data_IF_206356467469
#
_entry.id   IF_206356467469
#
_cell.length_a   1.000
_cell.length_b   1.000
_cell.length_c   1.000
_cell.angle_alpha   90.00
_cell.angle_beta   90.00
_cell.angle_gamma   90.00
#
_symmetry.space_group_name_H-M   'P 1'
#
loop_
_entity.id
_entity.type
_entity.pdbx_description
1 polymer ?
#
# COMPACT_ATOMS: atom_id res chain seq x y z
N UNK A 1 7.64 23.08 -4.77
CA UNK A 1 6.16 22.53 -4.03
C UNK A 1 5.09 22.66 -5.14
N UNK A 2 4.92 20.96 -5.88
CA UNK A 2 4.75 20.98 -7.03
C UNK A 2 3.14 20.77 -6.14
N UNK A 3 1.99 20.92 -6.77
CA UNK A 3 0.51 20.96 -6.07
C UNK A 3 0.17 19.38 -6.74
N UNK A 4 0.77 18.25 -5.63
CA UNK A 4 0.24 16.87 -5.87
C UNK A 4 -0.92 16.82 -5.90
N UNK A 5 -1.50 16.64 -7.17
CA UNK A 5 -2.99 15.85 -7.46
C UNK A 5 -3.88 15.42 -6.32
N UNK A 6 -4.98 15.16 -5.85
CA UNK A 6 -5.81 14.69 -5.05
C UNK A 6 -5.37 12.79 -5.34
N UNK A 7 -5.44 12.60 -6.26
CA UNK A 7 -5.19 11.02 -6.99
C UNK A 7 -3.80 10.33 -5.87
N UNK A 8 -2.73 11.67 -6.76
CA UNK A 8 -1.17 11.25 -6.33
C UNK A 8 -1.17 11.18 -4.09
N UNK A 9 -1.99 12.16 -3.69
CA UNK A 9 -1.96 11.68 -2.61
C UNK A 9 -2.59 10.45 -1.64
N UNK A 10 -3.84 10.34 -2.21
CA UNK A 10 -4.56 9.00 -2.66
C UNK A 10 -3.99 7.44 -2.47
N UNK A 11 -3.32 7.57 -3.71
CA UNK A 11 -2.14 6.03 -4.25
C UNK A 11 -1.11 6.38 -2.85
N UNK A 12 -0.65 7.75 -2.35
CA UNK A 12 0.57 7.67 -1.32
C UNK A 12 -0.05 6.88 -0.08
N UNK A 13 -1.49 7.31 0.06
CA UNK A 13 -2.06 6.97 1.48
C UNK A 13 -2.60 5.49 1.12
N UNK A 14 -2.93 5.22 0.03
CA UNK A 14 -3.54 3.57 -0.34
C UNK A 14 -2.11 2.76 -0.71
N UNK A 15 -0.71 3.22 -0.82
CA UNK A 15 0.20 2.43 -0.66
C UNK A 15 1.23 2.38 0.59
N UNK A 16 0.79 3.48 1.33
CA UNK A 16 1.43 3.24 2.66
C UNK A 16 1.67 1.87 3.55
N UNK A 17 0.42 1.26 3.68
CA UNK A 17 0.93 -0.08 4.44
C UNK A 17 2.53 -0.57 3.47
N UNK A 18 2.16 -0.72 2.17
CA UNK A 18 3.03 -1.69 2.16
C UNK A 18 4.76 -1.05 2.16
N UNK A 19 4.40 -0.04 2.12
CA UNK A 19 5.82 1.25 2.78
C UNK A 19 6.73 0.82 3.81
N UNK A 20 5.31 0.84 5.14
CA UNK A 20 5.60 0.55 5.83
C UNK A 20 6.48 -0.57 6.29
N UNK A 21 5.78 -2.05 5.51
CA UNK A 21 6.32 -2.86 5.51
C UNK A 21 7.51 -3.81 4.44
N UNK A 22 7.92 -2.59 4.15
CA UNK A 22 9.32 -2.42 3.24
C UNK A 22 10.01 -1.80 4.03
N UNK A 23 9.83 -0.76 4.84
CA UNK A 23 10.50 -0.07 5.89
C UNK A 23 11.03 -1.18 6.80
N UNK A 24 10.22 -2.15 7.06
CA UNK A 24 10.42 -2.79 8.79
C UNK A 24 11.46 -4.12 8.06
N UNK A 25 11.12 -4.17 7.03
CA UNK A 25 12.42 -5.80 6.73
C UNK A 25 13.27 -4.81 6.13
N UNK A 26 13.58 -3.67 6.16
CA UNK A 26 15.16 -3.14 6.13
C UNK A 26 15.49 -3.02 4.43
N UNK A 27 14.02 -2.65 3.66
CA UNK A 27 14.57 -3.06 2.41
C UNK A 27 14.11 -1.25 2.22
N UNK A 28 14.99 -1.00 1.02
CA UNK A 28 15.34 0.75 0.54
C UNK A 28 13.56 0.47 -0.35
N UNK A 29 12.95 1.78 -0.04
CA UNK A 29 11.49 1.42 -0.75
C UNK A 29 11.71 2.26 -2.29
N UNK A 30 12.64 2.71 -2.43
CA UNK A 30 13.38 4.10 -2.94
C UNK A 30 13.37 3.58 -4.69
N UNK A 31 14.05 2.75 -4.79
CA UNK A 31 13.94 3.21 -6.83
C UNK A 31 13.03 1.28 -7.93
N UNK A 32 13.38 0.45 -7.02
CA UNK A 32 13.05 -0.75 -8.32
C UNK A 32 12.36 -1.73 -7.90
N UNK A 33 11.55 -1.47 -5.97
CA UNK A 33 10.64 -2.31 -5.56
C UNK A 33 9.06 -1.98 -5.41
N UNK A 34 8.72 -0.80 -6.54
CA UNK A 34 7.31 -0.63 -6.31
C UNK A 34 6.21 -2.01 -7.00
N UNK A 35 6.91 -3.08 -7.25
CA UNK A 35 6.28 -4.68 -7.44
C UNK A 35 5.96 -4.88 -6.32
N UNK A 36 7.30 -4.54 -5.05
CA UNK A 36 7.22 -5.33 -3.69
C UNK A 36 6.01 -4.83 -3.42
N UNK A 37 6.20 -3.38 -3.06
CA UNK A 37 5.00 -2.40 -2.65
C UNK A 37 3.59 -2.84 -3.09
N UNK A 38 3.43 -2.69 -4.00
CA UNK A 38 2.20 -3.95 -4.77
C UNK A 38 1.55 -4.62 -4.34
N UNK A 39 2.60 -5.78 -4.28
CA UNK A 39 1.92 -7.02 -4.15
C UNK A 39 1.66 -7.00 -2.70
N UNK A 40 3.12 -6.50 -1.54
CA UNK A 40 1.94 -6.20 -0.20
C UNK A 40 0.50 -5.71 -0.25
N UNK A 41 0.38 -4.74 -0.67
CA UNK A 41 -0.70 -3.63 -0.54
C UNK A 41 -1.90 -4.98 -0.84
N UNK A 42 -1.76 -5.38 -2.06
CA UNK A 42 -3.16 -6.58 -1.95
C UNK A 42 -2.80 -7.41 -1.70
N UNK A 43 -1.97 -7.85 -0.78
CA UNK A 43 -2.14 -8.73 0.36
C UNK A 43 -2.86 -7.80 1.63
N UNK A 44 -2.89 -7.21 1.85
CA UNK A 44 -3.33 -6.38 3.51
C UNK A 44 -4.62 -6.34 2.60
N UNK A 45 -5.01 -5.38 1.55
CA UNK A 45 -6.14 -5.68 1.25
C UNK A 45 -6.92 -6.70 0.93
N UNK A 46 -6.62 -7.89 0.65
CA UNK A 46 -7.27 -9.05 0.58
C UNK A 46 -7.42 -9.88 1.80
N UNK A 47 -6.49 -9.65 3.28
CA UNK A 47 -7.00 -9.95 3.99
C UNK A 47 -7.47 -9.01 5.31
N UNK A 48 -7.95 -7.83 4.82
CA UNK A 48 -9.03 -7.15 5.24
C UNK A 48 -10.14 -7.04 4.59
N UNK A 49 -10.41 -6.93 3.65
CA UNK A 49 -11.58 -7.17 2.83
C UNK A 49 -12.39 -7.67 2.49
N UNK A 50 -11.78 -9.19 2.81
CA UNK A 50 -12.20 -10.68 3.12
C UNK A 50 -13.20 -11.29 3.77
N UNK A 51 -12.32 -10.46 5.54
CA UNK A 51 -13.30 -10.37 6.52
C UNK A 51 -14.52 -9.97 6.58
N UNK A 52 -14.03 -8.29 6.62
CA UNK A 52 -14.53 -7.23 6.28
C UNK A 52 -16.39 -8.23 5.20
N UNK A 53 -16.24 -8.40 3.90
CA UNK A 53 -16.83 -8.98 3.37
C UNK A 53 -17.89 -9.67 3.64
N UNK A 54 -17.23 -10.67 4.57
CA UNK A 54 -17.71 -12.21 5.26
C UNK A 54 -18.91 -11.82 6.38
N UNK A 55 -18.47 -10.40 6.96
CA UNK A 55 -19.20 -9.89 8.35
C UNK A 55 -20.52 -9.26 7.48
N UNK A 56 -20.24 -8.37 6.52
CA UNK A 56 -21.15 -7.96 6.08
C UNK A 56 -22.40 -8.43 5.46
N UNK A 57 -22.11 -9.83 4.61
CA UNK A 57 -22.70 -10.09 3.49
C UNK A 57 -23.31 -11.52 4.06
#
# INVERSE_FOLDING_TARGET
MTTATTAEKVTEFLLWPGTKICNLLGIPPADDMGLIRSMFNMLVYLCVLLPVLWIIL
#
